data_IF_619938903699
#
_entry.id   IF_619938903699
#
_cell.length_a   1.000
_cell.length_b   1.000
_cell.length_c   1.000
_cell.angle_alpha   90.00
_cell.angle_beta   90.00
_cell.angle_gamma   90.00
#
_symmetry.space_group_name_H-M   'P 1'
#
loop_
_entity.id
_entity.type
_entity.pdbx_description
1 polymer ?
#
# COMPACT_ATOMS: atom_id res chain seq x y z
N UNK A 1 -7.79 14.44 15.26
CA UNK A 1 -7.26 13.00 14.01
C UNK A 1 -6.39 14.11 12.87
N UNK A 2 -5.32 13.16 12.46
CA UNK A 2 -4.52 13.70 11.69
C UNK A 2 -5.21 13.77 10.12
N UNK A 3 -5.18 15.12 10.04
CA UNK A 3 -5.94 15.55 8.29
C UNK A 3 -5.18 14.44 7.53
N UNK A 4 -5.82 13.45 6.83
CA UNK A 4 -4.94 12.89 5.91
C UNK A 4 -5.78 12.47 4.14
N UNK A 5 -5.28 12.44 3.01
CA UNK A 5 -5.63 12.00 2.08
C UNK A 5 -5.12 11.22 1.59
N UNK A 6 -5.54 9.77 0.91
CA UNK A 6 -5.15 8.47 0.34
C UNK A 6 -5.42 8.65 -1.11
N UNK A 7 -4.56 8.45 -2.06
CA UNK A 7 -4.80 8.34 -3.12
C UNK A 7 -4.08 7.01 -3.61
N UNK A 8 -4.70 6.55 -4.95
CA UNK A 8 -4.17 5.02 -4.74
C UNK A 8 -3.55 5.50 -6.47
N UNK A 9 -1.92 5.43 -6.78
CA UNK A 9 -1.28 5.55 -7.97
C UNK A 9 -1.78 5.11 -9.02
N UNK A 10 -2.93 3.28 -9.42
CA UNK A 10 -3.30 3.11 -10.31
C UNK A 10 -4.54 4.36 -10.91
N UNK A 11 -5.51 4.92 -10.07
CA UNK A 11 -5.62 6.03 -10.43
C UNK A 11 -4.94 7.42 -11.38
N UNK A 12 -3.99 7.34 -11.35
CA UNK A 12 -3.26 8.55 -12.03
C UNK A 12 -3.26 8.23 -13.61
N UNK A 13 -3.42 9.05 -14.36
CA UNK A 13 -2.55 8.89 -15.84
C UNK A 13 -1.30 9.84 -16.04
N UNK A 14 -1.20 10.25 -17.20
CA UNK A 14 -0.37 11.39 -17.93
C UNK A 14 -0.52 12.64 -17.28
N UNK A 15 -1.79 13.23 -17.40
CA UNK A 15 -1.85 14.28 -17.36
C UNK A 15 -1.07 14.95 -15.56
N UNK A 16 -1.05 16.17 -15.42
CA UNK A 16 -0.56 17.00 -14.52
C UNK A 16 -1.44 17.03 -12.67
N UNK A 17 0.15 16.05 -11.78
CA UNK A 17 -0.70 15.37 -10.80
C UNK A 17 -1.37 16.15 -9.79
N UNK A 18 -1.74 17.35 -9.71
CA UNK A 18 -2.27 17.86 -8.77
C UNK A 18 -3.72 18.24 -9.22
N UNK A 19 -3.70 18.65 -10.44
CA UNK A 19 -5.30 18.33 -11.21
C UNK A 19 -5.95 16.86 -11.19
N UNK A 20 -5.25 16.07 -11.12
CA UNK A 20 -5.64 14.81 -11.00
C UNK A 20 -6.11 14.64 -9.45
N UNK A 21 -5.45 15.37 -8.56
CA UNK A 21 -5.40 14.43 -7.01
C UNK A 21 -7.06 15.14 -6.78
N UNK A 22 -6.99 16.88 -7.17
CA UNK A 22 -8.15 17.51 -7.15
C UNK A 22 -9.39 16.81 -7.27
N UNK A 23 -9.47 16.38 -8.56
CA UNK A 23 -10.45 15.43 -9.19
C UNK A 23 -10.98 14.20 -8.94
N UNK A 24 -9.65 13.51 -8.39
CA UNK A 24 -10.12 12.34 -7.61
C UNK A 24 -10.55 11.80 -6.06
N UNK A 25 -10.04 13.97 -5.30
CA UNK A 25 -11.11 14.21 -4.56
C UNK A 25 -12.37 14.56 -4.66
N UNK A 26 -12.89 14.70 -5.70
CA UNK A 26 -13.84 15.61 -5.98
C UNK A 26 -14.12 16.94 -5.82
N UNK A 27 -12.95 17.92 -5.87
CA UNK A 27 -12.99 18.80 -5.27
C UNK A 27 -12.48 20.15 -6.87
N UNK A 28 -13.01 21.44 -6.52
CA UNK A 28 -13.00 22.25 -7.71
C UNK A 28 -12.12 23.33 -7.14
N UNK A 29 -10.81 23.08 -6.79
CA UNK A 29 -9.80 23.97 -6.17
C UNK A 29 -8.45 24.13 -6.91
N UNK A 30 -7.32 24.89 -6.76
CA UNK A 30 -5.75 25.13 -7.24
C UNK A 30 -5.36 24.09 -6.57
N UNK A 31 -4.30 23.90 -6.57
CA UNK A 31 -3.27 22.95 -5.84
C UNK A 31 -3.08 24.10 -4.85
N UNK A 32 -2.84 25.48 -5.03
CA UNK A 32 -2.98 26.91 -3.62
C UNK A 32 -3.71 25.70 -2.52
N UNK A 33 -4.79 26.43 -2.85
CA UNK A 33 -6.34 26.04 -2.15
C UNK A 33 -5.95 24.55 -1.77
N UNK A 34 -5.60 23.63 -2.29
CA UNK A 34 -5.68 22.21 -1.32
C UNK A 34 -4.51 21.96 -0.56
N UNK A 35 -4.02 22.54 -1.02
CA UNK A 35 -2.88 22.90 0.24
C UNK A 35 -2.49 23.69 1.49
N UNK A 36 -3.25 24.31 1.31
CA UNK A 36 -3.46 25.89 2.03
C UNK A 36 -4.42 25.45 3.24
N UNK A 37 -5.77 24.65 2.57
CA UNK A 37 -6.55 24.00 3.25
C UNK A 37 -6.44 22.87 4.18
N UNK A 38 -5.61 22.05 3.65
CA UNK A 38 -4.30 21.06 4.44
C UNK A 38 -3.46 21.35 5.43
N UNK A 39 -3.05 22.57 5.37
CA UNK A 39 -2.27 23.16 6.18
C UNK A 39 -2.84 23.72 7.19
N UNK A 40 -3.98 24.59 7.06
CA UNK A 40 -5.12 24.88 7.98
C UNK A 40 -5.45 24.18 8.49
N UNK A 41 -6.02 22.67 8.14
CA UNK A 41 -6.47 21.42 8.89
C UNK A 41 -5.24 21.14 9.99
N UNK A 42 -4.30 21.42 9.50
CA UNK A 42 -3.03 20.10 10.44
C UNK A 42 -2.83 21.12 11.55
N UNK A 43 -2.51 22.39 11.35
CA UNK A 43 -2.59 23.97 12.34
C UNK A 43 -3.54 23.57 13.62
N UNK A 44 -5.04 23.29 12.72
CA UNK A 44 -5.94 23.54 14.01
C UNK A 44 -5.77 22.61 15.12
N UNK A 45 -5.81 21.11 14.06
CA UNK A 45 -5.24 19.64 14.86
C UNK A 45 -4.13 19.70 15.85
N UNK A 46 -2.98 20.15 15.54
CA UNK A 46 -1.98 20.97 16.22
C UNK A 46 -1.12 19.48 15.87
N UNK A 47 -1.32 18.59 14.54
CA UNK A 47 -0.62 17.91 13.82
C UNK A 47 -0.12 17.99 12.35
N UNK A 48 0.44 17.38 11.71
CA UNK A 48 0.64 17.29 10.24
C UNK A 48 -0.37 16.68 9.59
N UNK A 49 -0.70 17.46 8.35
CA UNK A 49 -1.73 16.94 7.34
C UNK A 49 -0.84 15.97 6.94
N UNK A 50 -1.17 14.51 6.28
CA UNK A 50 -0.65 13.54 5.16
C UNK A 50 -1.34 13.16 3.82
N UNK A 51 -0.58 13.77 2.71
CA UNK A 51 -0.99 13.21 1.50
C UNK A 51 -0.39 11.95 1.29
N UNK A 52 -1.12 10.53 1.02
CA UNK A 52 -0.39 9.13 0.56
C UNK A 52 -0.79 8.93 -0.19
N UNK A 53 -0.34 8.28 -1.45
CA UNK A 53 0.03 8.14 -2.68
C UNK A 53 0.40 6.81 -2.52
N UNK A 54 -0.59 5.66 -3.02
CA UNK A 54 -0.07 4.15 -2.61
C UNK A 54 0.29 3.62 -3.71
N UNK A 55 1.39 2.84 -4.14
CA UNK A 55 1.67 2.28 -5.62
C UNK A 55 1.17 2.70 -6.25
N UNK A 56 2.42 3.95 -6.91
CA UNK A 56 3.00 4.96 -7.82
C UNK A 56 3.14 3.56 -8.93
N UNK A 57 3.78 2.44 -9.11
CA UNK A 57 4.08 2.04 -9.74
C UNK A 57 2.77 1.10 -10.67
N UNK A 58 1.51 1.26 -10.27
CA UNK A 58 0.57 0.53 -10.64
C UNK A 58 -0.03 1.73 -12.06
N UNK A 59 -1.14 1.57 -13.13
CA UNK A 59 -1.67 2.20 -14.01
C UNK A 59 -0.74 2.82 -14.75
N UNK A 60 -0.95 3.98 -15.42
CA UNK A 60 -0.02 4.61 -16.23
C UNK A 60 0.85 5.75 -15.66
N UNK A 61 0.83 5.64 -14.41
CA UNK A 61 1.30 6.41 -13.81
C UNK A 61 2.80 6.81 -13.79
N UNK A 62 3.73 5.66 -14.12
CA UNK A 62 5.28 5.43 -13.91
C UNK A 62 5.66 6.63 -14.84
N UNK A 63 5.51 6.74 -15.95
CA UNK A 63 6.39 8.15 -16.79
C UNK A 63 5.64 9.27 -16.05
N UNK A 64 4.36 9.33 -15.57
CA UNK A 64 3.96 10.99 -14.60
C UNK A 64 4.90 11.00 -13.98
N UNK A 65 5.15 9.67 -12.79
CA UNK A 65 5.71 10.36 -11.18
C UNK A 65 7.44 10.23 -11.74
N UNK A 66 8.07 9.85 -12.72
CA UNK A 66 9.57 9.93 -13.19
C UNK A 66 9.37 11.33 -13.56
N UNK A 67 8.41 12.01 -13.95
CA UNK A 67 8.64 13.67 -15.10
C UNK A 67 8.40 14.33 -13.62
N UNK A 68 7.23 14.41 -12.47
CA UNK A 68 6.56 15.51 -11.61
C UNK A 68 6.67 14.82 -10.14
N UNK A 69 7.25 13.69 -9.77
CA UNK A 69 7.42 13.62 -8.48
C UNK A 69 8.44 14.60 -7.57
N UNK A 70 9.54 15.13 -8.42
CA UNK A 70 10.06 15.89 -7.88
C UNK A 70 9.77 17.50 -7.35
N UNK A 71 8.74 17.68 -8.43
CA UNK A 71 7.93 19.07 -7.99
C UNK A 71 6.82 18.51 -7.19
N UNK A 72 6.62 17.48 -6.96
CA UNK A 72 5.01 17.16 -6.10
C UNK A 72 5.76 17.29 -4.77
N UNK A 73 7.40 16.45 -4.24
CA UNK A 73 8.07 16.77 -3.36
C UNK A 73 8.64 18.20 -2.86
N UNK A 74 8.79 18.64 -3.63
CA UNK A 74 9.12 20.12 -3.72
C UNK A 74 7.94 21.05 -3.41
N UNK A 75 6.63 21.31 -3.80
CA UNK A 75 5.47 21.41 -3.02
C UNK A 75 4.95 21.08 -1.90
N UNK A 76 5.13 20.53 -1.48
CA UNK A 76 4.46 19.59 0.25
C UNK A 76 6.02 20.06 0.74
N UNK A 77 7.25 20.08 0.45
CA UNK A 77 8.74 20.50 1.34
C UNK A 77 8.58 21.86 2.02
N UNK A 78 7.77 22.94 1.02
CA UNK A 78 7.51 24.17 1.70
C UNK A 78 6.52 24.80 3.15
N UNK A 79 6.03 23.39 3.42
CA UNK A 79 4.93 23.59 4.40
C UNK A 79 5.69 23.17 5.71
N UNK A 80 5.70 22.99 6.79
CA UNK A 80 5.88 22.16 7.73
C UNK A 80 5.01 21.44 8.15
N UNK A 81 3.87 21.70 8.16
CA UNK A 81 2.61 21.02 8.52
C UNK A 81 2.32 19.90 7.48
N UNK A 82 3.02 19.99 6.49
CA UNK A 82 2.37 18.80 5.57
C UNK A 82 3.31 17.57 5.56
N UNK A 83 3.00 16.54 4.92
CA UNK A 83 4.18 15.62 4.92
C UNK A 83 3.54 14.80 3.41
N UNK A 84 4.29 13.96 2.86
CA UNK A 84 3.99 13.08 1.46
C UNK A 84 4.60 11.61 2.20
N UNK A 85 3.66 10.72 1.99
CA UNK A 85 3.78 9.58 2.06
C UNK A 85 3.66 8.61 0.68
N UNK A 86 4.77 7.90 0.14
CA UNK A 86 4.43 7.38 -1.34
C UNK A 86 4.64 6.03 -0.74
N UNK A 87 4.49 4.89 -2.01
CA UNK A 87 4.15 3.91 -1.83
C UNK A 87 5.08 2.86 -3.62
N UNK A 88 5.79 2.47 -3.60
CA UNK A 88 6.74 2.04 -4.77
C UNK A 88 6.99 0.25 -4.43
N UNK A 89 6.76 -0.87 -5.47
CA UNK A 89 7.65 -1.87 -5.02
C UNK A 89 9.02 -1.50 -5.75
N UNK A 90 10.04 -2.01 -4.95
CA UNK A 90 11.43 -1.65 -5.33
C UNK A 90 11.86 -2.08 -6.66
N UNK A 91 10.83 -2.91 -7.43
CA UNK A 91 11.51 -3.30 -8.70
C UNK A 91 11.02 -2.13 -9.55
N UNK A 92 10.75 -1.27 -9.27
CA UNK A 92 10.04 -0.02 -10.26
C UNK A 92 10.83 1.31 -9.95
N UNK A 93 11.65 0.93 -8.47
CA UNK A 93 12.18 2.64 -7.43
C UNK A 93 12.84 3.04 -8.30
N UNK A 94 13.87 2.64 -9.25
CA UNK A 94 14.91 3.31 -10.21
C UNK A 94 14.16 3.83 -11.43
N UNK A 95 12.69 3.29 -11.92
CA UNK A 95 12.10 4.12 -12.77
C UNK A 95 11.31 4.98 -12.11
N UNK A 96 10.56 5.21 -10.98
CA UNK A 96 9.63 5.91 -10.51
C UNK A 96 10.42 7.20 -9.96
N UNK A 97 11.41 6.64 -9.10
CA UNK A 97 11.92 7.84 -8.53
C UNK A 97 13.41 8.70 -9.27
N UNK A 98 13.08 9.82 -9.70
CA UNK A 98 14.21 10.93 -10.39
C UNK A 98 15.36 10.13 -9.43
N UNK A 99 16.59 10.06 -10.14
CA UNK A 99 18.00 10.21 -9.65
C UNK A 99 18.09 11.30 -9.44
N UNK A 100 19.25 11.24 -8.23
CA UNK A 100 19.55 12.48 -7.59
C UNK A 100 18.68 13.34 -6.77
N UNK A 101 17.29 12.50 -6.56
CA UNK A 101 16.41 13.31 -5.78
C UNK A 101 16.54 12.74 -3.93
N UNK A 102 17.41 13.19 -3.46
CA UNK A 102 17.88 13.25 -2.26
C UNK A 102 17.31 14.81 -1.11
N UNK A 103 16.14 15.13 -1.20
CA UNK A 103 15.51 15.76 -0.07
C UNK A 103 16.39 15.48 1.30
N UNK A 104 17.16 16.10 1.97
CA UNK A 104 17.40 16.16 3.25
C UNK A 104 16.37 16.04 4.61
N UNK A 105 15.19 15.95 3.65
CA UNK A 105 14.09 14.49 4.70
C UNK A 105 13.33 14.17 4.09
N UNK A 106 13.59 13.02 3.59
CA UNK A 106 13.55 12.12 2.37
C UNK A 106 13.66 10.68 3.66
N UNK A 107 12.93 9.99 4.21
CA UNK A 107 12.78 9.06 4.81
C UNK A 107 12.78 7.51 3.87
N UNK A 108 13.40 7.07 3.85
CA UNK A 108 13.34 5.40 2.54
C UNK A 108 13.02 4.57 3.67
N UNK A 109 11.85 3.91 3.63
CA UNK A 109 11.67 2.68 4.47
C UNK A 109 11.33 1.42 3.47
N UNK A 110 11.84 0.26 3.68
CA UNK A 110 11.40 -0.87 3.18
C UNK A 110 10.74 -1.93 3.91
N UNK A 111 9.20 -2.25 3.21
CA UNK A 111 8.43 -3.26 4.07
C UNK A 111 8.96 -4.37 3.90
N UNK A 112 9.69 -5.33 4.51
CA UNK A 112 9.51 -6.74 3.95
C UNK A 112 8.54 -7.96 4.28
N UNK A 113 7.69 -7.30 4.35
CA UNK A 113 6.32 -8.56 4.64
C UNK A 113 5.99 -8.69 6.33
N UNK A 114 5.69 -9.53 6.98
CA UNK A 114 5.37 -10.29 8.04
C UNK A 114 7.12 -10.90 8.46
N UNK A 115 8.48 -10.23 7.71
CA UNK A 115 9.31 -11.02 8.32
C UNK A 115 10.00 -10.70 9.88
N UNK A 116 10.39 -11.73 10.51
CA UNK A 116 10.51 -11.36 12.01
C UNK A 116 8.84 -11.73 12.90
N UNK A 117 7.87 -11.28 12.41
CA UNK A 117 6.35 -11.39 12.87
C UNK A 117 5.71 -12.73 12.38
N UNK A 118 5.84 -13.27 11.39
CA UNK A 118 5.25 -14.72 11.04
C UNK A 118 4.09 -15.26 11.41
N UNK A 119 4.57 -15.59 12.40
CA UNK A 119 4.05 -16.77 13.43
C UNK A 119 2.58 -15.49 14.29
N UNK A 120 2.83 -14.22 14.67
CA UNK A 120 1.93 -13.75 15.02
C UNK A 120 1.09 -13.02 14.12
N UNK A 121 1.31 -12.85 13.11
CA UNK A 121 0.57 -12.66 11.93
C UNK A 121 -0.24 -13.81 11.18
N UNK A 122 0.48 -15.46 11.59
CA UNK A 122 -0.15 -16.14 10.89
C UNK A 122 -1.50 -16.31 11.69
N UNK A 123 -0.72 -16.52 13.19
CA UNK A 123 -2.01 -16.62 14.41
C UNK A 123 -3.22 -15.78 14.06
N UNK A 124 -2.98 -14.33 13.74
CA UNK A 124 -3.79 -13.53 13.63
C UNK A 124 -4.84 -13.66 12.72
N UNK A 125 -4.11 -13.97 11.81
CA UNK A 125 -5.49 -14.59 10.32
C UNK A 125 -6.03 -15.72 10.63
N UNK A 126 -5.54 -16.50 11.33
CA UNK A 126 -5.95 -17.88 11.21
C UNK A 126 -7.27 -17.88 12.36
N UNK A 127 -7.16 -16.98 13.40
CA UNK A 127 -8.63 -16.53 14.17
C UNK A 127 -9.32 -15.65 13.70
N UNK A 128 -8.92 -14.52 12.50
CA UNK A 128 -9.94 -14.01 12.17
C UNK A 128 -10.82 -14.29 11.05
N UNK A 129 -10.42 -15.39 10.26
CA UNK A 129 -10.46 -16.70 9.62
C UNK A 129 -11.42 -17.30 10.01
N UNK A 130 -11.31 -17.76 11.26
CA UNK A 130 -11.84 -19.02 11.80
C UNK A 130 -11.31 -20.48 11.55
N UNK A 131 -9.90 -20.62 11.21
CA UNK A 131 -9.01 -21.43 10.98
C UNK A 131 -7.96 -22.00 12.05
N UNK A 132 -7.99 -22.99 12.57
CA UNK A 132 -8.09 -24.05 13.63
C UNK A 132 -6.15 -23.59 12.86
N UNK A 133 -5.65 -23.84 14.24
CA UNK A 133 -4.05 -23.23 14.41
C UNK A 133 -3.80 -24.70 14.16
N UNK A 134 -2.51 -25.25 13.31
CA UNK A 134 -1.72 -26.33 13.81
C UNK A 134 -1.34 -26.65 15.08
N UNK A 135 -1.13 -27.56 15.61
CA UNK A 135 -0.50 -28.12 17.03
C UNK A 135 1.30 -28.14 16.65
N UNK A 136 1.45 -28.09 15.56
CA UNK A 136 3.05 -27.57 15.32
C UNK A 136 3.17 -26.40 14.41
N UNK A 137 4.27 -25.40 14.73
CA UNK A 137 4.07 -24.30 13.82
C UNK A 137 4.26 -24.48 12.48
N UNK A 138 3.71 -23.63 11.54
CA UNK A 138 4.08 -23.96 10.34
C UNK A 138 4.83 -22.88 10.30
N UNK A 139 6.28 -23.34 9.62
CA UNK A 139 6.95 -22.81 9.31
C UNK A 139 6.83 -22.58 7.71
N UNK A 140 5.80 -22.01 6.52
CA UNK A 140 6.20 -21.76 5.63
C UNK A 140 6.57 -20.23 5.28
N UNK A 141 7.75 -20.06 4.50
CA UNK A 141 8.00 -19.19 4.22
C UNK A 141 7.15 -17.82 3.69
N UNK A 142 6.55 -18.30 2.84
CA UNK A 142 5.72 -17.72 1.57
C UNK A 142 4.50 -16.69 3.03
N UNK A 143 4.44 -17.25 4.47
CA UNK A 143 3.37 -16.91 4.75
C UNK A 143 3.88 -15.54 5.02
N UNK A 144 5.56 -15.22 5.78
CA UNK A 144 5.85 -13.44 5.51
C UNK A 144 5.05 -12.63 4.53
N UNK A 145 4.79 -13.11 3.05
CA UNK A 145 3.92 -11.95 2.28
C UNK A 145 2.45 -12.01 3.05
N UNK A 146 2.38 -10.84 3.10
CA UNK A 146 1.11 -10.53 4.01
C UNK A 146 -0.16 -10.91 2.84
N UNK A 147 0.11 -10.53 1.26
CA UNK A 147 -1.06 -10.98 0.42
C UNK A 147 -1.12 -12.63 0.22
N UNK A 148 0.20 -13.38 0.27
CA UNK A 148 -0.58 -14.78 0.10
C UNK A 148 -1.04 -15.25 1.46
N UNK A 149 -0.46 -15.17 2.82
CA UNK A 149 -1.40 -15.38 3.87
C UNK A 149 -3.17 -14.88 3.87
N UNK A 150 -2.94 -13.82 3.25
CA UNK A 150 -4.82 -13.34 3.37
C UNK A 150 -5.31 -14.53 2.01
N UNK A 151 -4.71 -14.67 1.05
CA UNK A 151 -5.25 -15.64 -0.04
C UNK A 151 -5.35 -16.87 0.18
N UNK A 152 -4.48 -17.76 1.20
CA UNK A 152 -4.66 -18.54 1.52
C UNK A 152 -5.40 -19.02 2.77
N UNK A 153 -5.70 -17.94 3.74
CA UNK A 153 -6.87 -17.77 4.39
C UNK A 153 -7.97 -18.09 3.86
N UNK A 154 -8.46 -16.80 2.37
CA UNK A 154 -9.55 -16.62 2.08
C UNK A 154 -10.02 -18.33 1.27
N UNK A 155 -9.01 -18.51 1.30
CA UNK A 155 -9.50 -20.30 0.15
C UNK A 155 -9.68 -20.66 1.02
N UNK A 156 -8.84 -21.47 2.18
CA UNK A 156 -9.67 -22.16 3.14
C UNK A 156 -11.25 -21.84 3.34
N UNK A 157 -11.17 -20.56 3.93
CA UNK A 157 -12.87 -20.10 4.09
C UNK A 157 -13.71 -20.20 3.08
N UNK A 158 -13.13 -19.69 1.97
CA UNK A 158 -14.15 -20.55 0.87
C UNK A 158 -14.64 -21.54 0.27
N UNK A 159 -14.01 -22.37 0.88
CA UNK A 159 -14.10 -23.74 0.92
C UNK A 159 -14.95 -24.63 1.59
N UNK A 160 -14.97 -23.55 2.64
CA UNK A 160 -15.66 -24.12 4.15
C UNK A 160 -14.59 -25.11 4.61
N UNK A 161 -13.22 -24.76 4.90
CA UNK A 161 -12.35 -25.56 5.47
C UNK A 161 -12.12 -24.57 6.75
N UNK A 162 -11.77 -25.30 8.39
CA UNK A 162 -11.21 -25.09 9.37
C UNK A 162 -10.20 -25.35 9.82
N UNK A 163 -9.76 -25.92 8.71
CA UNK A 163 -8.13 -26.25 9.12
C UNK A 163 -7.35 -26.99 7.52
N UNK A 164 -6.19 -26.94 7.91
CA UNK A 164 -5.52 -26.81 6.51
C UNK A 164 -5.16 -28.37 6.07
N UNK A 165 -6.04 -28.44 4.59
CA UNK A 165 -5.69 -30.30 4.24
C UNK A 165 -4.61 -30.71 4.07
N UNK A 166 -4.32 -31.93 4.49
CA UNK A 166 -2.72 -32.65 3.98
C UNK A 166 -2.40 -32.52 2.59
N UNK A 167 -0.96 -31.83 2.40
CA UNK A 167 -0.79 -31.77 0.79
C UNK A 167 -1.01 -30.77 0.68
N UNK A 168 -1.71 -29.36 1.00
CA UNK A 168 -2.00 -28.29 0.48
C UNK A 168 -0.10 -27.44 1.09
N UNK A 169 1.00 -28.02 0.19
CA UNK A 169 1.67 -27.18 0.35
C UNK A 169 2.52 -26.40 -0.44
N UNK A 170 3.37 -25.39 -0.45
CA UNK A 170 3.92 -24.65 -1.53
C UNK A 170 3.02 -23.31 -2.85
N UNK A 171 4.09 -22.64 -2.90
CA UNK A 171 3.37 -21.62 -3.38
C UNK A 171 2.33 -21.94 -4.83
N UNK A 172 2.50 -22.83 -5.81
CA UNK A 172 1.79 -23.04 -6.68
C UNK A 172 0.55 -24.33 -6.31
N UNK A 173 0.47 -24.75 -5.36
CA UNK A 173 -0.59 -25.55 -5.16
C UNK A 173 -1.67 -24.68 -3.99
N UNK A 174 -1.29 -23.77 -3.42
CA UNK A 174 -2.19 -22.84 -2.85
C UNK A 174 -2.87 -21.51 -3.98
N UNK A 175 -2.07 -21.17 -4.73
CA UNK A 175 -2.33 -20.48 -5.32
C UNK A 175 -3.75 -20.86 -6.80
N UNK A 176 -3.21 -22.46 -7.09
CA UNK A 176 -4.61 -23.06 -7.64
C UNK A 176 -5.44 -23.43 -6.71
N UNK A 177 -5.15 -23.69 -5.20
CA UNK A 177 -6.08 -24.16 -4.41
C UNK A 177 -7.27 -22.53 -4.47
N UNK A 178 -6.67 -21.53 -4.54
CA UNK A 178 -7.22 -19.96 -4.02
C UNK A 178 -8.10 -20.05 -5.84
N UNK A 179 -7.52 -19.68 -6.66
CA UNK A 179 -8.03 -20.09 -8.23
C UNK A 179 -9.28 -21.19 -8.00
N UNK A 180 -9.06 -21.96 -7.70
CA UNK A 180 -10.12 -22.81 -7.70
C UNK A 180 -11.17 -22.73 -6.76
N UNK A 181 -10.97 -22.16 -5.73
CA UNK A 181 -12.53 -21.66 -5.16
C UNK A 181 -12.79 -20.66 -5.17
N UNK A 182 -12.08 -19.77 -5.89
CA UNK A 182 -12.90 -18.12 -6.85
C UNK A 182 -13.73 -18.81 -7.63
N UNK A 183 -13.52 -19.79 -8.88
CA UNK A 183 -14.41 -20.24 -9.84
C UNK A 183 -15.23 -21.12 -9.75
N UNK A 184 -15.34 -21.29 -8.24
CA UNK A 184 -16.37 -22.37 -7.90
C UNK A 184 -17.90 -21.29 -7.60
N UNK A 185 -17.76 -20.35 -7.90
CA UNK A 185 -19.44 -19.68 -7.80
C UNK A 185 -19.95 -19.33 -9.10
#
# INVERSE_FOLDING_TARGET
>A
GMPTVVLIGGHFNIDEPWTQMTRLLGLSCTKEELLGALEAAAQAHHTRAVILIDALNEGQGKALWKKHLAGLLLAVSKSPWLGLAISVRTSYEDTIVPEGLVPSRLIRAEHHGFSEHEYEATKTFFDYFGIQRPSIPLLVPEFQNPLFLKIFCQGLKNNGLTSIPPGLQGITAIFKFFVDSVNKK
#
